data_IF_006091422325
#
_entry.id   IF_006091422325
#
_cell.length_a   1.000
_cell.length_b   1.000
_cell.length_c   1.000
_cell.angle_alpha   90.00
_cell.angle_beta   90.00
_cell.angle_gamma   90.00
#
_symmetry.space_group_name_H-M   'P 1'
#
loop_
_entity.id
_entity.type
_entity.pdbx_description
1 polymer ?
#
# COMPACT_ATOMS: atom_id res chain seq x y z
N UNK A 1 -24.71 -11.28 -14.21
CA UNK A 1 -23.13 -10.01 -14.50
C UNK A 1 -22.27 -10.48 -15.51
N UNK A 2 -21.84 -10.28 -16.14
CA UNK A 2 -20.21 -10.94 -17.19
C UNK A 2 -19.06 -10.58 -16.19
N UNK A 3 -18.19 -11.89 -15.56
CA UNK A 3 -17.48 -11.66 -14.82
C UNK A 3 -16.08 -10.12 -15.26
N UNK A 4 -16.23 -9.14 -14.33
CA UNK A 4 -15.18 -8.27 -14.80
C UNK A 4 -14.00 -8.65 -15.54
N UNK A 5 -13.59 -8.19 -16.56
CA UNK A 5 -12.29 -8.21 -17.44
C UNK A 5 -11.35 -8.84 -16.31
N UNK A 6 -10.56 -9.95 -16.72
CA UNK A 6 -9.41 -10.13 -15.72
C UNK A 6 -8.49 -9.31 -16.11
N UNK A 7 -7.68 -8.88 -14.56
CA UNK A 7 -6.69 -8.13 -14.79
C UNK A 7 -5.51 -9.48 -15.05
N UNK A 8 -4.61 -8.96 -16.57
CA UNK A 8 -3.63 -9.71 -16.50
C UNK A 8 -2.18 -8.55 -16.93
N UNK A 9 -1.12 -9.07 -16.28
CA UNK A 9 0.25 -8.32 -16.34
C UNK A 9 1.23 -9.22 -16.92
N UNK A 10 2.41 -9.24 -17.55
CA UNK A 10 3.14 -9.76 -18.28
C UNK A 10 4.85 -9.16 -17.69
N UNK A 11 4.92 -7.95 -17.03
CA UNK A 11 5.67 -7.58 -16.70
C UNK A 11 6.38 -7.10 -18.00
N UNK A 12 6.50 -7.12 -19.03
CA UNK A 12 7.07 -7.11 -20.14
C UNK A 12 7.04 -5.52 -20.82
N UNK A 13 6.21 -4.85 -20.39
CA UNK A 13 6.53 -3.54 -21.01
C UNK A 13 7.61 -2.41 -20.85
N UNK A 14 8.45 -2.16 -21.35
CA UNK A 14 9.41 -1.47 -21.46
C UNK A 14 9.73 -0.19 -20.97
N UNK A 15 8.61 0.47 -20.65
CA UNK A 15 7.83 1.84 -20.35
C UNK A 15 8.36 1.79 -18.71
N UNK A 16 7.95 0.48 -17.96
CA UNK A 16 7.57 0.51 -16.69
C UNK A 16 9.33 -0.20 -16.06
N UNK A 17 10.34 -0.68 -16.99
CA UNK A 17 11.45 -0.59 -16.42
C UNK A 17 12.62 -0.20 -15.67
N UNK A 18 12.56 -0.50 -14.49
CA UNK A 18 13.45 -0.19 -13.18
C UNK A 18 11.99 0.51 -12.15
N UNK A 19 11.49 0.11 -12.48
CA UNK A 19 9.91 0.56 -11.91
C UNK A 19 8.33 0.02 -12.02
N UNK A 20 7.36 -0.27 -11.72
CA UNK A 20 5.93 -0.88 -12.13
C UNK A 20 5.26 0.05 -12.90
N UNK A 21 4.53 -0.37 -13.18
CA UNK A 21 2.85 0.39 -13.94
C UNK A 21 2.26 0.86 -12.64
N UNK A 22 1.72 1.54 -12.33
CA UNK A 22 1.73 2.91 -11.28
C UNK A 22 0.24 2.62 -11.53
N UNK A 23 -0.22 2.43 -12.78
CA UNK A 23 -1.96 2.64 -13.28
C UNK A 23 -2.42 1.28 -12.92
N UNK A 24 -1.96 0.43 -12.78
CA UNK A 24 -2.08 -1.39 -12.24
C UNK A 24 -2.07 -1.67 -10.79
N UNK A 25 -0.48 -1.24 -10.49
CA UNK A 25 0.01 -1.76 -8.97
C UNK A 25 0.30 -0.41 -8.50
N UNK A 26 0.48 -0.53 -6.92
CA UNK A 26 0.91 0.04 -5.63
C UNK A 26 1.77 -0.58 -5.52
N UNK A 27 3.59 -0.61 -4.91
CA UNK A 27 4.55 -0.73 -4.02
C UNK A 27 4.31 -0.40 -2.92
N UNK A 28 4.42 -1.23 -1.66
CA UNK A 28 4.62 -0.37 -0.54
C UNK A 28 6.02 0.64 -0.34
N UNK A 29 6.01 1.54 -0.22
CA UNK A 29 7.34 2.15 -0.69
C UNK A 29 7.86 2.40 0.82
N UNK A 30 7.25 1.98 1.64
CA UNK A 30 7.53 2.52 3.40
C UNK A 30 8.38 1.91 3.61
N UNK A 31 8.94 0.55 3.13
CA UNK A 31 9.81 -0.59 3.68
C UNK A 31 11.11 -0.70 2.95
N UNK A 32 12.13 -1.12 2.90
CA UNK A 32 13.41 -0.89 2.75
C UNK A 32 13.49 -1.90 1.60
N UNK A 33 12.52 -2.19 0.67
CA UNK A 33 12.72 -2.79 -0.14
C UNK A 33 13.01 -2.28 -1.84
N UNK A 34 13.19 -3.12 -2.43
CA UNK A 34 13.54 -2.27 -3.79
C UNK A 34 12.78 -3.25 -4.76
N UNK A 35 11.69 -2.90 -5.80
CA UNK A 35 10.19 -3.28 -6.11
C UNK A 35 10.83 -2.55 -7.86
N UNK A 36 11.30 -3.41 -8.74
CA UNK A 36 11.31 -2.65 -9.62
C UNK A 36 10.80 -3.79 -10.78
N UNK A 37 10.58 -3.79 -11.95
CA UNK A 37 10.40 -4.41 -13.27
C UNK A 37 11.91 -4.86 -13.82
N UNK A 38 12.52 -5.70 -14.23
CA UNK A 38 13.63 -5.44 -14.97
C UNK A 38 13.36 -7.29 -15.82
N UNK A 39 14.01 -6.88 -17.13
CA UNK A 39 14.00 -7.82 -18.07
C UNK A 39 12.56 -8.80 -18.48
N UNK A 40 11.53 -8.18 -18.44
CA UNK A 40 10.26 -9.30 -18.37
C UNK A 40 9.66 -9.63 -16.70
N UNK A 41 10.08 -9.20 -15.73
CA UNK A 41 10.33 -9.88 -14.54
C UNK A 41 9.56 -8.40 -13.37
N UNK A 42 8.77 -8.84 -12.78
CA UNK A 42 8.81 -7.64 -11.39
C UNK A 42 9.82 -8.41 -10.46
N UNK A 43 11.04 -7.43 -9.91
CA UNK A 43 12.07 -8.32 -9.23
C UNK A 43 11.60 -7.70 -7.50
N UNK A 44 11.41 -8.58 -6.83
CA UNK A 44 11.88 -7.72 -5.20
C UNK A 44 12.74 -8.18 -4.61
N UNK A 45 14.16 -7.21 -3.99
CA UNK A 45 14.63 -6.75 -3.49
C UNK A 45 15.18 -6.42 -1.90
N UNK A 46 15.46 -6.97 -0.55
CA UNK A 46 15.17 -6.72 0.41
C UNK A 46 16.66 -6.79 0.75
N UNK A 47 17.14 -5.88 1.59
CA UNK A 47 18.53 -5.84 2.60
C UNK A 47 18.65 -6.83 3.59
N UNK A 48 19.43 -7.01 3.69
CA UNK A 48 19.53 -8.33 4.92
C UNK A 48 19.56 -7.06 5.96
N UNK A 49 18.65 -7.56 6.78
CA UNK A 49 18.18 -6.57 7.58
C UNK A 49 18.02 -7.82 9.39
N UNK A 50 17.91 -7.40 10.55
CA UNK A 50 17.50 -8.26 11.62
C UNK A 50 16.59 -8.24 12.39
N UNK A 51 15.79 -7.73 11.02
CA UNK A 51 14.36 -7.67 11.52
C UNK A 51 13.51 -8.05 10.30
N UNK A 52 12.10 -8.64 10.78
CA UNK A 52 11.19 -8.97 9.56
C UNK A 52 10.63 -8.07 8.80
N UNK A 53 11.31 -8.39 6.94
CA UNK A 53 10.65 -6.85 6.37
C UNK A 53 10.02 -7.80 5.28
N UNK A 54 8.66 -7.02 5.18
CA UNK A 54 7.65 -7.28 3.73
C UNK A 54 8.18 -6.63 2.63
N UNK A 55 7.76 -6.81 2.14
CA UNK A 55 7.65 -6.73 0.73
C UNK A 55 6.36 -6.43 -0.67
N UNK A 56 6.04 -5.81 -1.05
CA UNK A 56 4.94 -5.91 -1.53
C UNK A 56 4.42 -5.37 -2.69
N UNK A 57 3.04 -5.63 -3.91
CA UNK A 57 2.91 -4.94 -4.67
C UNK A 57 1.58 -5.23 -5.10
N UNK A 58 0.80 -4.32 -4.50
CA UNK A 58 -0.83 -4.60 -4.67
C UNK A 58 -1.48 -4.18 -5.57
N UNK A 59 -2.72 -3.80 -5.83
CA UNK A 59 -3.46 -3.83 -7.11
C UNK A 59 -3.33 -2.30 -7.33
N UNK A 60 -3.44 -1.31 -7.99
CA UNK A 60 -3.75 0.52 -7.49
C UNK A 60 -5.04 0.16 -7.26
N UNK A 61 -5.51 0.96 -6.44
CA UNK A 61 -7.02 1.35 -6.22
C UNK A 61 -7.80 -0.34 -6.74
N UNK A 62 -7.46 -1.07 -5.65
CA UNK A 62 -8.44 -2.48 -5.61
C UNK A 62 -10.20 -2.40 -5.18
N UNK A 63 -10.46 -2.23 -6.09
CA UNK A 63 -12.06 -2.77 -6.02
C UNK A 63 -12.27 -3.52 -4.71
N UNK A 64 -13.14 -2.93 -3.55
CA UNK A 64 -13.53 -4.36 -2.91
C UNK A 64 -14.35 -5.22 -3.86
N UNK A 65 -13.97 -6.50 -3.29
CA UNK A 65 -14.99 -7.53 -4.27
C UNK A 65 -15.96 -8.29 -2.80
N UNK A 66 -16.43 -9.11 -3.47
CA UNK A 66 -17.50 -10.10 -2.11
C UNK A 66 -16.26 -11.86 -2.66
N UNK A 67 -16.31 -12.62 -1.78
CA UNK A 67 -15.82 -13.55 -2.16
C UNK A 67 -15.85 -14.34 -3.31
N UNK A 68 -17.17 -14.20 -4.02
CA UNK A 68 -18.08 -14.90 -5.13
C UNK A 68 -17.37 -14.79 -6.38
N UNK A 69 -16.83 -13.04 -6.14
CA UNK A 69 -15.84 -12.44 -7.17
C UNK A 69 -14.58 -12.60 -7.10
N UNK A 70 -14.38 -13.27 -6.32
CA UNK A 70 -12.32 -13.37 -6.22
C UNK A 70 -11.45 -14.41 -7.06
N UNK A 71 -12.72 -15.60 -7.68
CA UNK A 71 -12.27 -16.41 -8.57
C UNK A 71 -10.81 -17.63 -8.68
N UNK A 72 -10.23 -16.91 -9.28
CA UNK A 72 -8.60 -17.45 -9.19
C UNK A 72 -7.24 -16.03 -9.56
N UNK A 73 -6.45 -16.42 -8.74
CA UNK A 73 -5.62 -15.88 -9.06
C UNK A 73 -4.53 -16.27 -9.31
N UNK A 74 -3.54 -15.86 -10.05
CA UNK A 74 -2.47 -16.87 -10.87
C UNK A 74 -1.22 -16.00 -11.03
N UNK A 75 -0.29 -16.84 -10.37
CA UNK A 75 1.66 -15.72 -10.14
C UNK A 75 2.40 -16.96 -10.97
N UNK A 76 3.07 -16.75 -11.25
CA UNK A 76 4.92 -17.42 -11.73
C UNK A 76 5.74 -16.48 -10.81
N UNK A 77 6.40 -17.50 -9.75
CA UNK A 77 7.31 -16.44 -8.96
C UNK A 77 8.52 -17.93 -9.28
N UNK A 78 9.85 -17.04 -8.37
CA UNK A 78 11.78 -17.90 -8.75
C UNK A 78 11.60 -17.12 -7.25
N UNK A 79 12.50 -17.79 -6.63
CA UNK A 79 13.60 -17.67 -5.38
C UNK A 79 14.67 -17.89 -6.20
N UNK A 80 15.68 -16.56 -5.69
CA UNK A 80 17.29 -16.65 -6.48
C UNK A 80 17.83 -17.60 -5.60
N UNK A 81 18.70 -18.13 -5.69
CA UNK A 81 19.48 -18.88 -5.38
C UNK A 81 20.68 -18.67 -4.69
N UNK A 82 20.93 -17.26 -4.29
CA UNK A 82 21.72 -16.29 -3.83
C UNK A 82 21.37 -15.35 -2.38
N UNK A 83 19.79 -16.24 -2.73
CA UNK A 83 18.97 -15.89 -0.80
C UNK A 83 19.92 -16.38 0.27
N UNK A 84 19.60 -15.12 0.72
CA UNK A 84 20.91 -15.27 2.33
C UNK A 84 20.17 -15.26 3.54
N UNK A 85 19.06 -14.76 4.00
CA UNK A 85 18.42 -14.56 5.27
C UNK A 85 17.82 -15.53 5.57
N UNK A 86 17.49 -15.64 6.80
CA UNK A 86 17.04 -16.92 7.62
C UNK A 86 15.65 -17.58 7.10
N UNK A 87 14.51 -16.63 6.18
CA UNK A 87 13.32 -16.99 5.68
C UNK A 87 13.35 -16.31 4.77
N UNK A 88 12.43 -16.32 3.60
CA UNK A 88 11.60 -15.77 2.48
C UNK A 88 9.91 -16.12 2.41
N UNK A 89 9.27 -15.71 2.36
CA UNK A 89 8.22 -15.85 2.06
C UNK A 89 8.13 -14.94 0.25
N UNK A 90 7.52 -15.49 -0.81
CA UNK A 90 7.09 -15.66 -2.18
C UNK A 90 6.15 -15.93 -1.87
N UNK A 91 4.62 -14.68 -2.53
CA UNK A 91 3.52 -15.74 -2.42
C UNK A 91 2.21 -14.21 -3.70
N UNK A 92 1.20 -15.35 -3.52
CA UNK A 92 0.36 -14.34 -3.94
C UNK A 92 -0.93 -14.67 -2.55
N UNK A 93 -1.26 -13.63 -1.94
CA UNK A 93 -1.74 -13.19 -0.90
C UNK A 93 -3.41 -12.93 -1.20
N UNK A 94 -4.29 -12.92 -0.31
CA UNK A 94 -5.48 -12.68 -0.20
C UNK A 94 -5.86 -12.31 1.07
N UNK A 95 -6.35 -11.16 1.55
CA UNK A 95 -6.76 -10.42 3.07
C UNK A 95 -8.07 -9.97 2.89
N UNK A 96 -8.46 -9.80 4.39
CA UNK A 96 -9.44 -9.14 4.54
C UNK A 96 -9.34 -9.10 5.84
N UNK A 97 -9.82 -7.24 6.45
CA UNK A 97 -9.57 -6.11 7.78
C UNK A 97 -11.44 -6.40 8.13
N UNK A 98 -12.32 -6.54 6.87
CA UNK A 98 -13.56 -6.46 7.11
C UNK A 98 -14.35 -7.15 8.15
N UNK A 99 -13.48 -7.73 9.08
CA UNK A 99 -13.97 -9.03 9.80
C UNK A 99 -13.99 -8.27 11.31
N UNK A 100 -14.89 -8.24 12.60
CA UNK A 100 -15.29 -8.08 13.66
C UNK A 100 -13.88 -7.80 14.65
N UNK A 101 -13.57 -9.14 14.36
CA UNK A 101 -12.07 -9.47 15.34
C UNK A 101 -10.37 -9.61 14.64
N UNK A 102 -10.31 -8.74 13.49
CA UNK A 102 -8.69 -8.36 12.93
C UNK A 102 -8.66 -9.16 11.63
N UNK A 103 -8.05 -9.32 11.22
CA UNK A 103 -7.37 -9.36 10.01
C UNK A 103 -7.80 -11.47 9.78
N UNK A 104 -7.93 -11.49 8.17
CA UNK A 104 -7.34 -12.45 7.70
C UNK A 104 -7.06 -12.77 6.88
N UNK A 105 -6.01 -13.91 6.29
CA UNK A 105 -5.42 -14.07 5.12
C UNK A 105 -5.35 -15.49 4.55
N UNK A 106 -4.76 -15.83 3.27
CA UNK A 106 -4.30 -16.96 3.04
C UNK A 106 -3.51 -16.51 1.61
N UNK A 107 -2.39 -17.26 1.87
CA UNK A 107 -1.11 -17.69 1.36
C UNK A 107 -0.71 -18.59 0.20
N UNK A 108 -0.39 -18.53 -0.76
CA UNK A 108 -0.19 -19.33 -1.82
C UNK A 108 1.15 -19.04 -2.50
N UNK A 109 2.13 -19.80 -2.43
CA UNK A 109 3.84 -19.08 -3.08
C UNK A 109 4.47 -20.11 -2.21
N UNK A 110 6.24 -20.02 -2.55
CA UNK A 110 7.65 -20.29 -1.87
C UNK A 110 7.79 -19.57 -0.78
N UNK A 111 8.20 -20.42 0.32
CA UNK A 111 9.14 -20.33 1.43
C UNK A 111 10.52 -20.89 1.24
N UNK A 112 11.36 -20.14 1.70
CA UNK A 112 12.81 -20.42 1.57
C UNK A 112 13.81 -20.23 2.61
N UNK A 113 14.43 -21.04 3.15
CA UNK A 113 15.37 -21.47 4.39
C UNK A 113 16.75 -21.63 3.74
N UNK A 114 17.85 -20.93 4.29
CA UNK A 114 19.51 -21.23 3.86
C UNK A 114 19.37 -22.35 2.78
N UNK A 115 18.57 -23.44 3.32
CA UNK A 115 19.42 -25.15 2.38
C UNK A 115 18.21 -25.71 1.90
N UNK A 116 17.03 -24.84 2.24
CA UNK A 116 15.68 -25.88 1.52
C UNK A 116 14.96 -24.48 0.57
N UNK A 117 13.43 -24.75 -0.33
CA UNK A 117 13.28 -24.40 -0.84
C UNK A 117 11.61 -24.72 -0.74
N UNK A 118 10.20 -24.53 -0.60
CA UNK A 118 9.18 -25.18 -0.63
C UNK A 118 7.89 -24.24 -0.99
N UNK A 119 7.27 -24.74 -2.19
CA UNK A 119 6.00 -24.96 -2.15
C UNK A 119 4.96 -24.99 -1.34
N UNK A 120 4.03 -24.02 -0.89
CA UNK A 120 3.60 -23.69 0.00
C UNK A 120 1.69 -23.27 0.49
N UNK A 121 1.45 -23.31 0.72
CA UNK A 121 -0.21 -22.92 1.35
C UNK A 121 0.20 -22.74 2.68
N UNK A 122 -0.57 -21.29 2.82
CA UNK A 122 -0.96 -21.08 4.25
C UNK A 122 -2.16 -20.08 4.58
N UNK A 123 -2.63 -20.35 5.74
CA UNK A 123 -3.95 -19.48 6.15
C UNK A 123 -4.10 -19.31 7.54
N UNK A 124 -3.96 -17.93 7.91
CA UNK A 124 -4.42 -17.70 9.60
C UNK A 124 -6.27 -18.04 9.61
N UNK A 125 -6.67 -18.36 10.38
CA UNK A 125 -8.54 -17.99 10.71
C UNK A 125 -8.55 -16.96 11.26
N UNK A 126 -9.47 -16.53 10.99
CA UNK A 126 -10.14 -15.49 12.22
C UNK A 126 -9.68 -15.76 13.65
N UNK A 127 -9.18 -14.28 14.13
CA UNK A 127 -8.98 -14.40 15.97
C UNK A 127 -7.91 -15.88 15.98
N UNK A 128 -7.31 -16.37 15.14
CA UNK A 128 -6.23 -17.33 15.28
C UNK A 128 -5.15 -16.40 15.70
N UNK A 129 -4.34 -15.24 16.10
CA UNK A 129 -3.03 -14.92 16.60
C UNK A 129 -2.36 -14.85 15.25
N UNK A 130 -1.06 -15.00 15.48
CA UNK A 130 0.13 -14.88 14.83
C UNK A 130 0.47 -16.49 14.28
N UNK A 131 -0.42 -17.18 14.62
CA UNK A 131 0.30 -18.98 13.63
C UNK A 131 -1.19 -19.03 13.13
N UNK A 132 -0.55 -19.50 11.85
CA UNK A 132 -1.62 -20.09 11.09
C UNK A 132 -2.14 -21.42 11.21
N UNK A 133 -3.50 -21.68 11.19
CA UNK A 133 -3.99 -22.68 11.34
C UNK A 133 -3.28 -23.99 10.28
N UNK A 134 -3.24 -23.89 9.10
CA UNK A 134 -2.95 -24.45 8.14
C UNK A 134 -1.43 -24.79 7.57
N UNK A 135 -0.68 -25.10 7.51
CA UNK A 135 0.21 -25.05 6.84
C UNK A 135 1.01 -26.59 6.23
N UNK A 136 1.04 -26.28 4.45
CA UNK A 136 1.51 -27.49 3.68
C UNK A 136 2.66 -27.45 2.43
N UNK A 137 3.32 -27.73 2.51
CA UNK A 137 4.45 -27.87 1.70
C UNK A 137 4.80 -29.17 1.05
N UNK A 138 5.38 -28.77 -0.83
CA UNK A 138 5.89 -29.55 -0.90
C UNK A 138 7.47 -29.22 -1.74
N UNK A 139 8.19 -29.96 -1.69
CA UNK A 139 9.61 -28.98 -2.02
C UNK A 139 9.65 -28.92 -3.03
N UNK A 140 10.29 -27.81 -3.25
CA UNK A 140 10.68 -26.51 -3.97
C UNK A 140 12.01 -26.53 -4.87
N UNK A 141 12.77 -25.45 -5.47
CA UNK A 141 14.15 -25.50 -6.04
C UNK A 141 14.67 -24.33 -6.05
N UNK A 142 15.53 -23.82 -5.70
CA UNK A 142 15.93 -22.18 -6.09
C UNK A 142 15.98 -22.08 -7.68
N UNK A 143 16.18 -20.79 -7.90
CA UNK A 143 16.52 -20.35 -9.66
C UNK A 143 15.61 -21.03 -10.63
N UNK A 144 14.29 -21.78 -10.21
CA UNK A 144 13.27 -22.33 -10.29
C UNK A 144 11.69 -21.27 -10.71
N UNK A 145 11.56 -21.06 -11.96
CA UNK A 145 10.12 -20.64 -11.62
C UNK A 145 9.24 -21.94 -12.01
N UNK A 146 7.73 -21.38 -11.06
CA UNK A 146 6.79 -21.97 -10.70
C UNK A 146 5.78 -21.16 -10.56
N UNK A 147 4.45 -21.94 -11.58
CA UNK A 147 3.21 -21.17 -11.60
C UNK A 147 2.78 -22.10 -10.28
N UNK A 148 1.88 -20.27 -9.62
CA UNK A 148 1.16 -20.76 -8.43
C UNK A 148 -0.53 -20.27 -8.86
N UNK A 149 -1.67 -20.79 -8.23
CA UNK A 149 -2.66 -20.75 -8.69
C UNK A 149 -3.47 -20.97 -7.36
N UNK A 150 -4.19 -19.86 -6.45
CA UNK A 150 -5.02 -19.75 -5.26
C UNK A 150 -6.48 -19.49 -6.24
N UNK A 151 -7.53 -20.95 -5.66
CA UNK A 151 -8.60 -20.86 -5.89
C UNK A 151 -9.76 -20.35 -4.80
N UNK A 152 -10.65 -20.09 -5.62
CA UNK A 152 -11.28 -19.79 -4.33
C UNK A 152 -12.99 -20.23 -4.84
N UNK A 153 -13.36 -21.27 -4.32
CA UNK A 153 -14.71 -21.30 -4.16
C UNK A 153 -15.83 -21.13 -3.37
N UNK A 154 -16.84 -20.33 -4.00
CA UNK A 154 -17.42 -19.80 -3.30
C UNK A 154 -18.51 -20.51 -2.45
N UNK A 155 -19.09 -21.84 -2.78
CA UNK A 155 -20.04 -22.62 -2.00
C UNK A 155 -19.54 -24.04 -2.04
N UNK A 156 -19.00 -24.90 -0.96
CA UNK A 156 -18.94 -24.02 0.39
C UNK A 156 -17.28 -22.97 0.24
N UNK A 157 -17.34 -21.96 0.74
CA UNK A 157 -16.15 -21.01 0.62
C UNK A 157 -14.92 -22.07 0.46
N UNK A 158 -14.09 -22.17 -0.05
CA UNK A 158 -13.04 -22.97 -0.18
C UNK A 158 -11.88 -22.73 -0.69
N UNK A 159 -10.77 -22.36 -0.06
CA UNK A 159 -9.74 -21.67 -0.68
C UNK A 159 -8.60 -23.19 -1.10
N UNK A 160 -7.87 -23.07 -2.26
CA UNK A 160 -7.13 -23.84 -2.60
C UNK A 160 -6.03 -23.55 -3.30
N UNK A 161 -4.58 -24.04 -2.97
CA UNK A 161 -3.32 -23.61 -3.50
C UNK A 161 -2.85 -24.60 -4.45
N UNK A 162 -2.24 -24.58 -6.07
CA UNK A 162 -1.71 -25.25 -6.52
C UNK A 162 -0.58 -24.89 -7.03
N UNK A 163 0.55 -25.55 -7.29
CA UNK A 163 1.61 -25.28 -8.04
C UNK A 163 2.18 -26.43 -9.24
N UNK A 164 2.36 -25.53 -10.54
CA UNK A 164 2.08 -26.90 -11.34
C UNK A 164 1.08 -27.59 -11.66
N UNK A 165 -0.12 -27.04 -11.57
CA UNK A 165 -1.67 -27.96 -10.93
C UNK A 165 -1.04 -29.03 -10.57
N UNK A 166 -0.10 -29.37 -9.39
CA UNK A 166 -0.05 -30.04 -8.42
C UNK A 166 -1.13 -29.22 -7.05
N UNK A 167 -1.91 -29.87 -6.98
CA UNK A 167 -2.62 -29.74 -5.40
C UNK A 167 -1.88 -29.57 -4.22
N UNK A 168 -1.78 -28.33 -3.78
CA UNK A 168 -0.69 -28.28 -1.99
C UNK A 168 -1.53 -28.91 -1.38
N UNK A 169 -2.18 -27.26 -0.79
CA UNK A 169 -3.54 -27.74 0.05
C UNK A 169 -4.62 -27.12 -0.01
N UNK A 170 -5.76 -27.35 0.48
CA UNK A 170 -6.84 -26.74 0.96
C UNK A 170 -7.86 -26.61 1.75
N UNK A 171 -8.84 -25.77 1.98
CA UNK A 171 -9.14 -25.16 3.37
C UNK A 171 -10.78 -24.58 2.88
N UNK A 172 -11.83 -24.70 3.46
CA UNK A 172 -12.86 -24.43 3.94
C UNK A 172 -13.08 -23.61 5.45
N UNK A 173 -12.68 -22.06 5.80
CA UNK A 173 -12.66 -21.53 6.94
C UNK A 173 -13.59 -21.58 7.96
N UNK A 174 -13.32 -21.82 9.01
CA UNK A 174 -15.02 -22.00 10.05
C UNK A 174 -15.26 -20.99 10.11
N UNK A 175 -14.95 -20.05 9.79
CA UNK A 175 -15.82 -19.06 9.76
C UNK A 175 -16.15 -18.42 8.41
N UNK A 176 -16.04 -19.07 7.22
CA UNK A 176 -16.63 -19.22 6.10
C UNK A 176 -18.56 -18.49 5.93
N UNK A 177 -18.96 -18.60 6.60
CA UNK A 177 -20.34 -17.39 6.74
C UNK A 177 -20.24 -15.91 6.76
N UNK A 178 -18.79 -15.96 8.00
CA UNK A 178 -18.83 -14.08 8.03
C UNK A 178 -17.85 -13.93 6.82
N UNK A 179 -16.64 -14.56 5.97
CA UNK A 179 -15.80 -14.59 5.14
C UNK A 179 -16.63 -14.19 3.73
N UNK A 180 -17.81 -15.36 3.85
CA UNK A 180 -19.15 -15.08 2.58
C UNK A 180 -19.75 -13.09 2.14
N UNK A 181 -19.73 -12.85 3.34
CA UNK A 181 -20.02 -11.62 3.80
C UNK A 181 -19.30 -10.45 3.23
N UNK A 182 -17.59 -10.52 3.77
CA UNK A 182 -16.68 -9.74 3.91
C UNK A 182 -16.04 -8.98 2.35
N UNK A 183 -15.14 -7.94 2.54
CA UNK A 183 -14.81 -7.78 1.08
C UNK A 183 -13.39 -7.87 1.30
N UNK A 184 -12.76 -8.47 0.43
CA UNK A 184 -11.49 -8.31 0.10
C UNK A 184 -10.60 -7.67 -0.55
N UNK A 185 -8.98 -7.40 -0.32
CA UNK A 185 -8.49 -7.13 -0.74
C UNK A 185 -7.31 -7.82 -1.59
N UNK A 186 -7.10 -7.69 -2.81
CA UNK A 186 -6.19 -8.25 -4.04
C UNK A 186 -5.12 -7.34 -3.66
N UNK A 187 -3.98 -7.92 -2.98
CA UNK A 187 -2.56 -7.48 -2.57
C UNK A 187 -1.95 -8.11 -2.20
N UNK A 188 -0.85 -8.17 -2.95
CA UNK A 188 0.75 -8.39 -1.81
C UNK A 188 0.73 -7.41 -0.95
N UNK A 189 1.33 -7.74 0.63
CA UNK A 189 0.66 -7.39 1.56
C UNK A 189 0.81 -6.11 1.78
N UNK A 190 0.13 -5.32 2.82
CA UNK A 190 0.41 -3.84 3.70
C UNK A 190 0.71 -4.37 5.61
N UNK A 191 1.29 -3.15 6.14
CA UNK A 191 1.11 -3.02 7.83
C UNK A 191 0.95 -1.51 8.43
N UNK A 192 0.09 -1.05 8.77
CA UNK A 192 0.36 0.20 9.12
C UNK A 192 1.05 0.16 10.58
N UNK A 193 1.52 1.21 10.89
CA UNK A 193 2.66 2.08 11.19
C UNK A 193 2.48 2.13 12.96
N UNK A 194 3.03 2.53 14.00
CA UNK A 194 2.71 3.07 15.17
C UNK A 194 3.83 4.93 15.24
N UNK A 195 2.50 5.19 16.13
CA UNK A 195 3.11 6.57 16.15
C UNK A 195 4.15 6.79 16.61
N UNK A 196 5.50 7.78 15.79
CA UNK A 196 6.92 8.25 16.10
C UNK A 196 7.44 6.84 15.19
N UNK A 197 6.91 6.07 14.30
CA UNK A 197 7.67 5.38 13.33
C UNK A 197 7.55 5.90 11.98
N UNK A 198 6.94 6.99 11.89
CA UNK A 198 7.03 7.90 10.68
C UNK A 198 7.80 9.19 11.20
N UNK A 199 8.72 9.36 10.82
CA UNK A 199 9.56 10.74 11.22
C UNK A 199 9.20 11.93 10.66
N UNK A 200 8.90 11.50 9.08
CA UNK A 200 8.68 12.23 7.46
C UNK A 200 8.04 11.84 6.42
N UNK A 201 7.25 12.48 5.99
CA UNK A 201 6.92 12.19 4.37
C UNK A 201 7.42 13.80 3.48
N UNK A 202 8.06 13.32 2.68
CA UNK A 202 8.48 14.28 1.70
C UNK A 202 8.13 13.75 0.50
N UNK A 203 8.09 14.77 -0.71
CA UNK A 203 7.53 14.48 -2.44
C UNK A 203 7.96 15.78 -2.60
N UNK A 204 8.44 15.29 -4.15
CA UNK A 204 8.28 16.50 -4.97
C UNK A 204 6.61 16.26 -6.03
N UNK A 205 6.26 17.34 -5.68
CA UNK A 205 4.87 17.77 -6.12
C UNK A 205 4.44 18.48 -7.84
N UNK A 206 4.19 18.21 -8.27
CA UNK A 206 3.87 19.25 -9.91
C UNK A 206 2.02 18.90 -10.06
N UNK A 207 1.61 20.60 -10.34
CA UNK A 207 0.00 20.90 -10.69
C UNK A 207 0.25 20.85 -12.28
N UNK A 208 -0.66 20.24 -12.96
CA UNK A 208 -0.50 20.56 -14.29
C UNK A 208 -1.42 22.26 -14.53
N UNK A 209 -0.88 23.00 -15.30
CA UNK A 209 -2.09 24.34 -15.11
C UNK A 209 -3.08 23.66 -16.40
N UNK A 210 -3.48 22.76 -17.03
CA UNK A 210 -5.06 22.22 -17.58
C UNK A 210 -5.47 21.92 -16.77
N UNK A 211 -6.17 22.66 -15.64
CA UNK A 211 -6.93 22.30 -14.37
C UNK A 211 -8.27 23.24 -15.21
N UNK A 212 -9.19 22.04 -15.17
CA UNK A 212 -10.58 22.37 -15.33
C UNK A 212 -11.76 22.36 -14.03
N UNK A 213 -11.20 22.38 -12.91
CA UNK A 213 -11.22 22.27 -11.95
C UNK A 213 -11.88 23.48 -11.13
N UNK A 214 -12.96 23.87 -10.54
CA UNK A 214 -13.48 25.02 -9.46
C UNK A 214 -12.41 24.53 -8.36
N UNK A 215 -11.33 23.58 -8.03
CA UNK A 215 -11.06 23.08 -7.06
C UNK A 215 -10.34 22.31 -7.67
N UNK A 216 -8.84 22.18 -7.61
CA UNK A 216 -7.88 20.65 -7.54
C UNK A 216 -6.83 20.86 -6.55
N UNK A 217 -6.32 19.99 -6.16
CA UNK A 217 -5.02 19.80 -5.90
C UNK A 217 -4.06 18.83 -5.97
N UNK A 218 -2.69 18.29 -5.61
CA UNK A 218 -1.92 17.29 -5.65
C UNK A 218 -1.15 17.55 -3.94
N UNK A 219 -1.00 16.42 -3.45
CA UNK A 219 -0.83 16.33 -1.78
C UNK A 219 -0.20 15.54 -1.49
N UNK A 220 1.33 15.40 -0.56
CA UNK A 220 1.41 14.12 0.50
C UNK A 220 0.43 14.22 1.45
N UNK A 221 -0.01 13.52 2.61
CA UNK A 221 -0.91 13.47 3.64
C UNK A 221 -0.23 12.06 4.56
N UNK A 222 -0.38 12.35 5.76
CA UNK A 222 0.21 11.68 6.92
C UNK A 222 -1.53 11.27 7.27
N UNK A 223 -1.94 10.22 7.50
CA UNK A 223 -3.22 10.05 7.87
C UNK A 223 -2.98 9.27 9.44
N UNK A 224 -4.17 9.04 10.02
CA UNK A 224 -4.21 8.21 10.75
C UNK A 224 -5.81 7.67 11.50
N UNK A 225 -5.61 6.48 11.69
CA UNK A 225 -6.81 5.92 12.02
C UNK A 225 -7.61 6.35 13.12
N UNK A 226 -7.91 7.57 13.62
CA UNK A 226 -8.41 8.86 14.85
C UNK A 226 -9.16 9.65 13.76
N UNK A 227 -9.68 9.07 12.38
CA UNK A 227 -9.87 10.03 10.95
C UNK A 227 -9.70 11.48 10.54
N UNK A 228 -8.03 11.59 11.29
CA UNK A 228 -7.74 12.95 11.46
C UNK A 228 -6.36 13.17 10.25
N UNK A 229 -5.68 14.22 10.13
CA UNK A 229 -4.32 14.23 9.08
C UNK A 229 -4.07 15.05 8.95
N UNK A 230 -2.54 15.23 8.66
CA UNK A 230 -2.14 16.32 8.48
C UNK A 230 -1.32 16.14 7.05
N UNK A 231 -1.92 17.39 5.65
CA UNK A 231 -1.45 17.16 4.41
C UNK A 231 -0.81 18.74 4.51
N UNK A 232 0.54 18.20 2.98
CA UNK A 232 0.99 19.29 2.67
C UNK A 232 0.86 18.91 1.14
N UNK A 233 0.74 20.15 0.32
CA UNK A 233 0.31 20.41 -1.53
C UNK A 233 0.18 21.43 -1.77
N UNK A 234 -0.09 21.42 -3.23
CA UNK A 234 -0.26 22.54 -4.69
C UNK A 234 -1.93 22.17 -4.48
N UNK A 235 -2.75 23.44 -4.50
CA UNK A 235 -4.03 23.48 -4.36
C UNK A 235 -4.30 24.73 -5.70
N UNK A 236 -5.31 24.68 -6.60
CA UNK A 236 -5.57 25.59 -7.53
C UNK A 236 -6.93 24.81 -8.13
N UNK A 237 -7.21 26.54 -9.18
CA UNK A 237 -8.12 26.23 -10.08
C UNK A 237 -8.13 27.04 -11.29
N UNK A 238 -9.27 26.78 -11.80
CA UNK A 238 -9.36 26.99 -13.24
C UNK A 238 -9.02 28.90 -13.85
N UNK A 239 -9.50 29.47 -12.75
CA UNK A 239 -9.85 31.01 -12.46
C UNK A 239 -8.59 31.81 -11.91
N UNK A 240 -7.65 30.79 -11.36
CA UNK A 240 -6.22 32.16 -10.91
C UNK A 240 -4.69 31.58 -11.54
N UNK A 241 -4.17 32.52 -11.94
CA UNK A 241 -2.99 32.03 -12.27
C UNK A 241 -1.96 31.24 -12.11
N UNK A 242 -1.76 30.92 -10.47
CA UNK A 242 -0.96 30.78 -9.78
C UNK A 242 -1.54 29.13 -9.19
N UNK A 243 -0.83 28.13 -8.71
CA UNK A 243 -1.24 27.38 -7.60
C UNK A 243 -0.94 28.33 -5.99
N UNK A 244 -1.57 27.50 -5.27
CA UNK A 244 -0.98 27.80 -3.69
C UNK A 244 -0.51 26.26 -3.00
N UNK A 245 0.38 26.51 -2.36
CA UNK A 245 1.21 26.12 -1.65
C UNK A 245 0.65 25.73 -0.26
N UNK A 246 -0.07 24.81 -0.28
CA UNK A 246 0.01 25.22 1.71
C UNK A 246 -0.16 24.01 2.13
N UNK A 247 -0.25 23.56 3.56
CA UNK A 247 -0.54 22.33 4.59
C UNK A 247 -1.11 22.75 5.41
N UNK A 248 -1.87 22.06 5.57
CA UNK A 248 -3.10 21.72 6.96
C UNK A 248 -3.26 20.70 7.98
N UNK A 249 -3.64 20.98 9.10
CA UNK A 249 -4.14 19.98 9.80
C UNK A 249 -5.51 20.15 10.37
N UNK A 250 -6.09 18.28 9.38
CA UNK A 250 -7.85 18.40 9.33
C UNK A 250 -8.04 16.99 10.34
N UNK A 251 -9.52 16.84 10.61
CA UNK A 251 -10.26 15.99 10.95
C UNK A 251 -11.64 15.80 10.31
N UNK A 252 -12.00 14.28 9.99
CA UNK A 252 -13.32 14.15 9.70
C UNK A 252 -13.71 13.35 10.62
N UNK A 253 -14.53 13.95 11.63
CA UNK A 253 -15.28 13.01 12.71
C UNK A 253 -17.21 13.23 12.77
N UNK A 254 -17.19 12.19 12.82
CA UNK A 254 -19.01 12.20 12.83
C UNK A 254 -19.67 13.08 11.97
N UNK A 255 -19.25 12.79 10.46
CA UNK A 255 -19.76 13.53 9.07
C UNK A 255 -19.06 14.80 9.50
N UNK A 256 -18.26 15.26 10.27
CA UNK A 256 -18.25 16.79 10.29
C UNK A 256 -16.27 17.04 10.04
N UNK A 257 -16.15 17.72 8.76
CA UNK A 257 -15.25 18.31 8.72
C UNK A 257 -14.53 19.49 9.22
N UNK A 258 -13.99 19.29 10.23
CA UNK A 258 -13.00 20.55 10.92
C UNK A 258 -11.49 20.67 10.59
N UNK A 259 -11.02 21.76 9.67
CA UNK A 259 -9.37 22.19 9.68
C UNK A 259 -9.14 22.86 11.07
N UNK A 260 -8.44 22.37 11.88
CA UNK A 260 -7.92 23.06 13.10
C UNK A 260 -6.33 23.49 12.97
N UNK A 261 -5.66 23.11 11.59
CA UNK A 261 -4.43 23.87 11.44
C UNK A 261 -4.28 24.29 9.94
N UNK A 262 -3.41 25.81 9.60
CA UNK A 262 -3.45 25.58 8.05
C UNK A 262 -1.84 26.86 8.54
N UNK A 263 -1.05 26.27 7.73
CA UNK A 263 0.32 27.19 7.19
C UNK A 263 0.10 27.30 6.08
N UNK A 264 0.24 28.59 5.19
CA UNK A 264 -0.05 29.36 3.43
C UNK A 264 1.62 29.50 3.09
N UNK A 265 1.67 28.66 2.11
CA UNK A 265 2.94 28.74 1.83
C UNK A 265 2.41 30.04 0.42
N UNK A 266 3.82 30.20 -0.05
CA UNK A 266 4.05 31.16 -1.11
C UNK A 266 3.12 30.18 -2.25
N UNK A 267 2.30 31.74 -3.10
CA UNK A 267 1.56 31.52 -4.52
C UNK A 267 2.88 30.67 -5.49
N UNK A 268 2.68 29.18 -6.11
CA UNK A 268 3.65 29.02 -7.18
C UNK A 268 3.20 28.68 -8.72
N UNK A 269 4.04 28.81 -9.28
CA UNK A 269 3.25 28.72 -10.56
C UNK A 269 3.19 27.20 -10.95
N UNK A 270 2.44 26.88 -12.18
CA UNK A 270 1.69 25.74 -12.86
C UNK A 270 2.84 25.19 -13.49
N UNK A 271 3.10 24.12 -13.40
CA UNK A 271 3.91 22.83 -14.45
C UNK A 271 5.45 22.99 -13.88
N UNK A 272 4.95 23.40 -12.66
CA UNK A 272 6.44 23.96 -12.07
C UNK A 272 6.61 22.64 -10.41
N UNK A 273 7.96 21.96 -10.31
CA UNK A 273 8.23 20.88 -9.47
C UNK A 273 8.32 21.55 -7.55
N UNK A 274 7.50 21.13 -7.17
CA UNK A 274 8.05 22.17 -6.00
C UNK A 274 8.04 20.67 -4.93
N UNK A 275 9.18 20.83 -4.11
CA UNK A 275 9.28 19.76 -2.84
C UNK A 275 8.35 20.31 -1.49
N UNK A 276 7.41 19.42 -0.99
CA UNK A 276 6.91 19.47 0.59
C UNK A 276 7.00 18.59 1.07
N UNK A 277 7.81 18.62 2.40
CA UNK A 277 7.72 17.65 3.41
C UNK A 277 6.77 18.31 4.69
N UNK A 278 6.55 16.58 5.46
CA UNK A 278 6.23 17.11 7.03
C UNK A 278 7.12 16.19 7.72
N UNK A 279 7.55 16.92 9.02
CA UNK A 279 8.25 16.12 9.84
C UNK A 279 7.43 15.72 10.99
N UNK A 280 7.50 14.48 11.73
CA UNK A 280 6.90 14.42 12.99
C UNK A 280 7.77 14.19 14.36
N UNK A 281 7.87 14.92 15.05
CA UNK A 281 8.76 14.58 16.07
C UNK A 281 8.10 13.86 17.26
N UNK A 282 8.63 12.87 17.33
CA UNK A 282 7.78 11.44 18.01
C UNK A 282 7.43 11.62 19.77
N UNK A 283 8.60 12.31 20.30
CA UNK A 283 8.59 12.89 21.57
C UNK A 283 6.73 13.79 21.98
N UNK A 284 7.17 15.00 21.12
CA UNK A 284 5.65 16.46 20.98
C UNK A 284 4.56 16.10 20.19
N UNK A 285 4.59 15.22 19.16
CA UNK A 285 3.30 14.96 18.23
C UNK A 285 3.82 16.18 17.33
N UNK A 286 4.68 17.30 17.69
CA UNK A 286 4.63 18.28 17.36
C UNK A 286 5.34 18.04 15.52
N UNK A 287 4.31 18.51 14.42
CA UNK A 287 4.44 18.59 12.73
C UNK A 287 5.21 19.74 12.75
N UNK A 288 5.92 19.88 11.51
CA UNK A 288 6.46 20.85 11.18
C UNK A 288 6.73 20.36 9.56
N UNK A 289 6.29 21.75 8.61
CA UNK A 289 5.72 21.60 7.17
C UNK A 289 7.04 22.59 6.62
N UNK A 290 7.21 21.63 5.57
CA UNK A 290 7.95 22.40 4.56
C UNK A 290 8.16 22.60 3.53
N UNK A 291 8.46 23.69 2.52
CA UNK A 291 8.14 24.07 1.06
C UNK A 291 9.54 24.36 0.65
N UNK A 292 9.92 23.73 -0.35
CA UNK A 292 11.52 23.62 -0.84
C UNK A 292 12.62 24.35 -0.13
N UNK A 293 12.55 23.25 1.06
CA UNK A 293 13.43 22.85 2.07
C UNK A 293 13.33 24.29 3.26
N UNK A 294 12.09 24.98 2.77
CA UNK A 294 11.95 26.11 4.13
C UNK A 294 10.60 26.08 4.88
N UNK A 295 10.76 26.15 6.36
CA UNK A 295 9.74 25.69 6.96
C UNK A 295 8.94 27.39 6.86
N UNK A 296 7.43 25.88 6.82
CA UNK A 296 6.15 27.36 6.06
C UNK A 296 5.23 27.67 7.54
N UNK A 297 5.37 26.10 8.34
CA UNK A 297 4.45 26.48 9.69
C UNK A 297 5.03 25.10 10.82
N UNK A 298 4.80 25.38 11.90
CA UNK A 298 4.38 24.28 12.88
C UNK A 298 3.12 23.97 13.77
N UNK A 299 2.24 22.99 14.16
CA UNK A 299 1.65 22.74 14.67
C UNK A 299 1.55 21.40 15.53
N UNK A 300 1.59 22.02 17.22
CA UNK A 300 1.30 20.60 18.29
C UNK A 300 -0.17 20.56 18.20
N UNK A 301 -0.56 18.98 18.23
CA UNK A 301 -1.93 18.85 18.37
C UNK A 301 -2.12 18.90 19.77
N UNK A 302 -3.38 19.61 20.01
CA UNK A 302 -3.47 19.39 21.46
C UNK A 302 -4.29 18.31 22.53
N UNK A 303 -4.56 17.31 21.12
CA UNK A 303 -4.50 15.54 22.27
C UNK A 303 -3.64 14.85 21.64
N UNK A 304 -2.46 15.15 21.95
CA UNK A 304 -1.47 13.58 22.00
C UNK A 304 -1.33 12.48 22.29
N UNK A 305 -1.99 12.07 23.13
CA UNK A 305 -2.14 10.93 24.09
C UNK A 305 -3.36 10.12 22.99
N UNK A 306 -4.46 10.54 22.64
CA UNK A 306 -4.67 9.69 21.45
C UNK A 306 -3.69 9.29 20.22
N UNK A 307 -3.27 10.11 19.73
CA UNK A 307 -2.59 9.92 18.48
C UNK A 307 -1.29 9.15 18.82
N UNK A 308 -0.74 8.88 19.93
CA UNK A 308 0.56 8.16 20.38
C UNK A 308 -0.18 6.60 20.55
N UNK A 309 -1.41 6.34 20.19
CA UNK A 309 -1.65 5.19 20.24
C UNK A 309 -2.65 4.52 18.63
N UNK A 310 -2.60 6.02 18.03
CA UNK A 310 -3.16 5.89 16.59
C UNK A 310 -1.89 4.84 15.90
N UNK A 311 -2.77 4.32 14.59
CA UNK A 311 -1.95 3.56 13.48
C UNK A 311 -1.99 5.14 12.60
N UNK A 312 -0.68 5.37 11.99
CA UNK A 312 -0.89 6.15 10.69
C UNK A 312 0.13 5.72 9.13
N UNK A 313 -0.15 6.04 8.09
CA UNK A 313 -0.33 5.79 6.62
C UNK A 313 0.22 7.22 6.06
N UNK A 314 0.88 7.03 5.59
CA UNK A 314 1.20 8.29 4.27
C UNK A 314 0.97 8.24 2.92
N UNK A 315 -0.44 8.97 2.41
CA UNK A 315 -0.61 9.09 1.04
C UNK A 315 0.15 9.56 0.11
N UNK A 316 -0.45 9.43 -0.70
CA UNK A 316 -0.24 10.72 -2.32
C UNK A 316 -2.23 11.02 -2.56
N UNK A 317 -2.11 11.83 -2.42
CA UNK A 317 -3.39 12.58 -2.90
C UNK A 317 -3.81 13.56 -4.29
N UNK A 318 -4.54 13.03 -5.20
CA UNK A 318 -4.85 14.05 -6.00
C UNK A 318 -6.21 14.43 -5.90
N UNK A 319 -6.70 15.55 -5.62
CA UNK A 319 -8.22 16.54 -4.81
C UNK A 319 -8.59 17.00 -5.81
N UNK A 320 -10.42 16.40 -6.47
CA UNK A 320 -10.77 17.17 -7.64
C UNK A 320 -12.04 17.41 -7.04
N UNK A 321 -12.84 18.34 -7.55
CA UNK A 321 -14.41 18.54 -7.77
C UNK A 321 -14.62 17.71 -8.67
N UNK A 322 -16.05 16.88 -8.29
CA UNK A 322 -17.20 16.39 -9.51
C UNK A 322 -16.75 16.94 -10.77
N UNK A 323 -16.48 16.22 -11.84
CA UNK A 323 -16.86 16.41 -13.05
C UNK A 323 -15.90 17.42 -13.19
N UNK A 324 -14.50 17.70 -12.63
CA UNK A 324 -13.27 18.09 -13.18
C UNK A 324 -12.20 17.70 -13.81
N UNK A 325 -11.35 18.16 -14.33
CA UNK A 325 -10.08 17.36 -14.93
C UNK A 325 -8.98 18.18 -14.07
N UNK A 326 -7.62 17.74 -13.17
CA UNK A 326 -6.58 17.94 -12.39
C UNK A 326 -5.78 17.17 -13.29
N UNK A 327 -4.44 17.10 -13.57
CA UNK A 327 -3.33 16.49 -13.46
C UNK A 327 -2.44 16.94 -12.19
N UNK A 328 -2.18 15.65 -11.48
CA UNK A 328 -1.17 16.09 -10.52
C UNK A 328 -0.27 15.18 -10.69
N UNK A 329 1.10 15.22 -10.61
CA UNK A 329 2.54 14.25 -10.47
C UNK A 329 2.94 14.57 -8.85
N UNK A 330 3.35 13.30 -8.90
CA UNK A 330 4.35 12.56 -7.82
C UNK A 330 6.13 12.52 -8.49
N UNK A 331 7.10 12.69 -7.88
CA UNK A 331 8.31 12.67 -7.78
C UNK A 331 9.44 12.76 -6.97
N UNK A 332 10.58 11.44 -6.77
CA UNK A 332 11.34 11.64 -5.65
C UNK A 332 10.46 12.01 -3.79
N UNK A 333 9.82 10.78 -3.79
CA UNK A 333 9.02 10.10 -2.36
C UNK A 333 10.32 9.61 -1.86
N UNK A 334 9.76 10.11 -0.04
CA UNK A 334 10.83 9.15 0.67
C UNK A 334 10.34 9.85 2.02
N UNK A 335 9.48 8.56 2.47
CA UNK A 335 9.40 8.05 3.72
C UNK A 335 10.17 7.97 4.92
N UNK A 336 10.46 8.46 5.90
CA UNK A 336 11.28 7.57 7.09
C UNK A 336 11.08 7.84 8.35
N UNK A 337 11.82 7.30 8.90
CA UNK A 337 11.68 7.54 10.08
C UNK A 337 12.21 8.74 11.53
N UNK A 338 11.34 9.17 12.64
CA UNK A 338 11.81 10.20 13.22
C UNK A 338 13.02 10.19 13.36
N UNK A 339 14.06 11.40 13.81
CA UNK A 339 15.38 11.86 13.95
C UNK A 339 15.55 12.21 14.89
#
# INVERSE_FOLDING_TARGET
>A
PAPAAGLYDDFADPAFDGTWNPALWEADSDKPCQVEQQEGVIRFEAPAQSETTSCALALNQPSLVSAEQLGTIEARLQIADDFNGEQVNLGIGLGTEDLPEGDWFAFCGLTAHPDEAEAYFEMANYGAGSAPDISQGVPAAFDRWYTFRLEVTPDPLTFACFVEDTHIGSVTPTDAPALSQARFHRALDYEEVEFGQIGFVEARLKLDSDISAKQGAVSVLLTNSLDSWAGCGLAGNADIDQAQLSCNVASFRNEVFAEVYRADGPAVDYDTWHTVRIEMNPESGELTFFADDQPIGTHTPEEIEPLKTAQFNAELQLYLEDGSLVTGYFDDIQIGPAQ
#
